data_IF_703044167556
#
_entry.id   IF_703044167556
#
_cell.length_a   1.000
_cell.length_b   1.000
_cell.length_c   1.000
_cell.angle_alpha   90.00
_cell.angle_beta   90.00
_cell.angle_gamma   90.00
#
_symmetry.space_group_name_H-M   'P 1'
#
loop_
_entity.id
_entity.type
_entity.pdbx_description
1 polymer ?
#
# COMPACT_ATOMS: atom_id res chain seq x y z
N UNK A 1 -21.91 -86.06 -46.05
CA UNK A 1 -21.77 -85.18 -45.09
C UNK A 1 -22.33 -85.65 -43.57
N UNK A 2 -21.89 -85.95 -42.82
CA UNK A 2 -23.12 -86.72 -41.38
C UNK A 2 -24.08 -85.23 -41.20
N UNK A 3 -25.03 -85.43 -40.61
CA UNK A 3 -26.27 -84.72 -40.06
C UNK A 3 -25.79 -83.49 -38.65
N UNK A 4 -24.53 -84.23 -38.34
CA UNK A 4 -24.35 -83.82 -37.03
C UNK A 4 -22.60 -82.93 -37.34
N UNK A 5 -22.25 -82.70 -38.38
CA UNK A 5 -21.07 -81.69 -38.78
C UNK A 5 -21.45 -80.81 -39.25
N UNK A 6 -22.44 -80.45 -39.39
CA UNK A 6 -23.08 -79.02 -40.11
C UNK A 6 -23.62 -77.60 -39.04
N UNK A 7 -24.10 -78.36 -37.95
CA UNK A 7 -24.09 -77.38 -36.81
C UNK A 7 -22.58 -76.98 -36.06
N UNK A 8 -22.34 -77.99 -36.32
CA UNK A 8 -20.45 -77.47 -35.86
C UNK A 8 -19.71 -76.59 -36.26
N UNK A 9 -19.79 -76.93 -38.00
CA UNK A 9 -19.52 -75.28 -38.55
C UNK A 9 -19.98 -74.27 -38.38
N UNK A 10 -21.58 -74.12 -38.23
CA UNK A 10 -21.91 -72.86 -38.00
C UNK A 10 -21.63 -71.92 -36.45
N UNK A 11 -21.34 -72.94 -35.42
CA UNK A 11 -21.66 -72.70 -34.07
C UNK A 11 -19.68 -71.87 -34.13
N UNK A 12 -19.00 -72.36 -35.49
CA UNK A 12 -17.34 -72.07 -35.41
C UNK A 12 -17.31 -71.00 -36.11
N UNK A 13 -18.21 -70.45 -37.16
CA UNK A 13 -18.85 -69.34 -37.91
C UNK A 13 -18.90 -67.97 -36.87
N UNK A 14 -19.87 -68.61 -35.92
CA UNK A 14 -20.65 -67.26 -35.05
C UNK A 14 -19.67 -66.48 -34.22
N UNK A 15 -19.21 -68.41 -33.66
CA UNK A 15 -17.71 -67.72 -32.63
C UNK A 15 -17.22 -66.83 -33.08
N UNK A 16 -15.93 -67.18 -34.46
CA UNK A 16 -15.28 -67.08 -34.64
C UNK A 16 -15.34 -65.35 -35.00
N UNK A 17 -16.76 -64.36 -36.01
CA UNK A 17 -17.39 -63.44 -36.26
C UNK A 17 -17.61 -62.44 -34.63
N UNK A 18 -18.05 -63.60 -33.65
CA UNK A 18 -18.29 -63.07 -31.92
C UNK A 18 -16.85 -62.38 -31.70
N UNK A 19 -15.67 -62.93 -32.06
CA UNK A 19 -14.46 -62.84 -31.53
C UNK A 19 -13.70 -61.59 -32.37
N UNK A 20 -14.24 -61.85 -33.86
CA UNK A 20 -13.76 -60.55 -34.26
C UNK A 20 -14.41 -59.10 -34.24
N UNK A 21 -15.56 -59.13 -33.79
CA UNK A 21 -16.48 -57.73 -33.51
C UNK A 21 -15.94 -57.62 -32.13
N UNK A 22 -15.57 -58.59 -31.13
CA UNK A 22 -15.40 -58.13 -29.70
C UNK A 22 -14.01 -57.52 -30.29
N UNK A 23 -13.13 -58.10 -30.83
CA UNK A 23 -11.89 -57.85 -30.77
C UNK A 23 -11.44 -56.33 -31.38
N UNK A 24 -12.55 -55.91 -32.58
CA UNK A 24 -12.61 -55.03 -33.21
C UNK A 24 -12.99 -53.57 -32.26
N UNK A 25 -14.28 -54.08 -31.49
CA UNK A 25 -14.87 -52.87 -30.58
C UNK A 25 -13.74 -52.65 -29.42
N UNK A 26 -13.04 -53.75 -29.09
CA UNK A 26 -12.39 -53.57 -27.68
C UNK A 26 -10.77 -52.37 -28.40
N UNK A 27 -10.67 -52.88 -29.40
CA UNK A 27 -9.35 -51.91 -30.07
C UNK A 27 -9.67 -50.72 -30.51
N UNK A 28 -11.10 -50.32 -30.79
CA UNK A 28 -11.59 -48.99 -31.27
C UNK A 28 -11.96 -48.43 -30.35
N UNK A 29 -12.55 -49.03 -28.59
CA UNK A 29 -12.41 -48.42 -27.47
C UNK A 29 -10.74 -47.66 -27.23
N UNK A 30 -10.15 -48.41 -27.08
CA UNK A 30 -8.62 -48.48 -26.75
C UNK A 30 -7.80 -47.13 -27.73
N UNK A 31 -8.16 -47.35 -29.49
CA UNK A 31 -7.89 -46.06 -29.99
C UNK A 31 -8.34 -45.16 -30.09
N UNK A 32 -10.08 -44.51 -29.33
CA UNK A 32 -10.65 -43.55 -29.36
C UNK A 32 -10.73 -43.28 -27.78
N UNK A 33 -10.01 -43.80 -27.24
CA UNK A 33 -9.76 -43.23 -25.35
C UNK A 33 -8.24 -42.68 -25.88
N UNK A 34 -8.61 -41.38 -25.97
CA UNK A 34 -7.57 -40.11 -26.51
C UNK A 34 -7.14 -39.63 -25.10
N UNK A 35 -5.90 -39.78 -24.69
CA UNK A 35 -5.62 -38.90 -23.73
C UNK A 35 -5.96 -37.58 -23.26
N UNK A 36 -7.23 -36.94 -24.26
CA UNK A 36 -7.09 -35.17 -24.35
C UNK A 36 -8.44 -35.27 -23.33
N UNK A 37 -9.09 -36.21 -22.50
CA UNK A 37 -10.24 -36.08 -21.55
C UNK A 37 -10.01 -35.17 -20.63
N UNK A 38 -8.74 -35.38 -20.40
CA UNK A 38 -8.07 -34.38 -19.30
C UNK A 38 -7.28 -33.09 -19.51
N UNK A 39 -7.37 -32.64 -20.89
CA UNK A 39 -6.87 -31.90 -21.33
C UNK A 39 -7.26 -30.32 -21.29
N UNK A 40 -7.07 -29.08 -20.85
CA UNK A 40 -7.77 -27.98 -21.23
C UNK A 40 -6.62 -27.06 -21.92
N UNK A 41 -7.31 -26.01 -22.48
CA UNK A 41 -6.73 -25.06 -23.14
C UNK A 41 -6.15 -24.23 -22.50
N UNK A 42 -5.44 -23.12 -22.20
CA UNK A 42 -4.56 -22.59 -21.42
C UNK A 42 -3.80 -21.33 -22.52
N UNK A 43 -4.14 -19.80 -22.17
CA UNK A 43 -3.08 -19.16 -22.68
C UNK A 43 -1.70 -18.81 -22.16
N UNK A 44 -0.69 -18.83 -22.94
CA UNK A 44 1.12 -18.84 -22.70
C UNK A 44 1.17 -17.85 -23.39
N UNK A 45 2.44 -17.37 -22.91
CA UNK A 45 2.70 -15.87 -23.50
C UNK A 45 3.75 -16.41 -24.30
N UNK A 46 4.12 -16.14 -25.80
CA UNK A 46 4.84 -16.51 -26.61
C UNK A 46 6.59 -15.72 -26.97
N UNK A 47 6.24 -14.73 -26.15
CA UNK A 47 7.43 -13.63 -25.76
C UNK A 47 7.22 -12.77 -24.62
N UNK A 48 8.03 -12.27 -24.54
CA UNK A 48 8.51 -11.73 -23.14
C UNK A 48 7.42 -10.03 -23.13
N UNK A 49 6.44 -10.11 -22.02
CA UNK A 49 4.90 -9.03 -22.13
C UNK A 49 6.20 -8.61 -20.47
N UNK A 50 6.89 -6.95 -20.67
CA UNK A 50 7.31 -6.48 -19.10
C UNK A 50 6.19 -5.78 -19.31
N UNK A 51 5.94 -5.20 -17.33
CA UNK A 51 5.74 -4.99 -16.27
C UNK A 51 5.10 -3.36 -17.43
N UNK A 52 3.52 -3.16 -17.13
CA UNK A 52 3.05 -1.79 -17.88
C UNK A 52 2.38 -2.21 -18.95
N UNK A 53 3.27 -2.89 -20.02
CA UNK A 53 2.86 -3.42 -21.35
C UNK A 53 1.11 -3.95 -21.74
N UNK A 54 0.58 -3.14 -22.54
CA UNK A 54 -0.21 -3.87 -22.95
C UNK A 54 -0.06 -5.07 -23.63
N UNK A 55 -1.12 -6.22 -23.19
CA UNK A 55 -0.54 -7.49 -24.30
C UNK A 55 -1.82 -7.60 -25.55
N UNK A 56 -0.96 -7.78 -26.45
CA UNK A 56 -1.28 -7.95 -27.85
C UNK A 56 -1.89 -9.47 -28.10
N UNK A 57 -2.42 -9.47 -29.07
CA UNK A 57 -2.72 -10.56 -29.70
C UNK A 57 -1.67 -11.48 -30.20
N UNK A 58 -0.33 -10.90 -30.85
CA UNK A 58 0.55 -11.58 -31.22
C UNK A 58 1.48 -12.35 -30.03
N UNK A 59 1.39 -11.53 -29.24
CA UNK A 59 2.11 -11.98 -27.84
C UNK A 59 1.62 -13.19 -26.72
N UNK A 60 0.56 -13.79 -27.18
CA UNK A 60 -0.40 -15.05 -26.73
C UNK A 60 -0.69 -16.13 -27.59
N UNK A 61 -0.56 -17.22 -26.92
CA UNK A 61 -1.16 -18.43 -27.72
C UNK A 61 -1.24 -18.98 -27.03
N UNK A 62 -2.65 -19.80 -27.68
CA UNK A 62 -3.50 -21.19 -26.31
C UNK A 62 -2.87 -22.41 -26.64
N UNK A 63 -2.73 -23.51 -26.06
CA UNK A 63 -1.83 -24.41 -25.99
C UNK A 63 -2.63 -25.33 -25.29
N UNK A 64 -2.57 -26.90 -25.47
CA UNK A 64 -3.52 -27.88 -24.82
C UNK A 64 -2.58 -27.98 -23.26
N UNK A 65 -2.92 -28.00 -22.13
CA UNK A 65 -1.91 -28.53 -21.28
C UNK A 65 -2.97 -29.43 -20.54
N UNK A 66 -2.45 -30.36 -19.63
CA UNK A 66 -3.12 -31.28 -18.72
C UNK A 66 -3.53 -29.93 -17.20
N UNK A 67 -4.94 -30.55 -16.88
CA UNK A 67 -5.56 -29.60 -15.91
C UNK A 67 -5.02 -29.69 -14.81
N UNK A 68 -3.91 -30.70 -14.08
CA UNK A 68 -3.22 -30.77 -12.99
C UNK A 68 -2.34 -30.00 -12.74
N UNK A 69 -1.58 -29.65 -14.30
CA UNK A 69 -0.62 -28.46 -14.32
C UNK A 69 -1.17 -27.03 -14.35
N UNK A 70 -2.38 -26.81 -14.42
CA UNK A 70 -3.20 -25.45 -14.75
C UNK A 70 -3.32 -24.71 -13.33
N UNK A 71 -3.26 -23.46 -13.25
CA UNK A 71 -3.03 -22.71 -11.98
C UNK A 71 -4.41 -22.04 -12.09
N UNK A 72 -5.28 -22.08 -10.87
CA UNK A 72 -6.92 -21.79 -10.85
C UNK A 72 -7.45 -20.89 -12.02
N UNK A 73 -6.26 -19.88 -11.74
CA UNK A 73 -6.62 -18.34 -12.15
C UNK A 73 -5.67 -18.16 -13.47
N UNK A 74 -5.89 -19.20 -14.50
CA UNK A 74 -5.03 -19.35 -15.47
C UNK A 74 -6.34 -19.09 -16.99
N UNK A 75 -6.03 -18.24 -17.74
CA UNK A 75 -6.95 -17.92 -18.92
C UNK A 75 -7.53 -19.00 -19.72
N UNK A 76 -8.41 -19.19 -20.68
CA UNK A 76 -8.39 -20.53 -21.17
C UNK A 76 -8.75 -19.79 -23.12
N UNK A 77 -9.03 -18.55 -23.13
CA UNK A 77 -9.33 -18.06 -24.77
C UNK A 77 -7.91 -16.58 -24.57
N UNK A 78 -7.19 -16.37 -25.60
CA UNK A 78 -6.56 -15.62 -25.71
C UNK A 78 -7.21 -13.88 -25.60
N UNK A 79 -8.58 -13.77 -26.30
CA UNK A 79 -9.48 -12.69 -25.87
C UNK A 79 -9.32 -12.60 -24.94
N UNK A 80 -9.88 -13.72 -23.66
CA UNK A 80 -9.25 -12.67 -22.07
C UNK A 80 -8.39 -12.28 -21.58
N UNK A 81 -7.18 -12.22 -22.14
CA UNK A 81 -5.97 -11.65 -22.06
C UNK A 81 -5.35 -10.55 -22.61
N UNK A 82 -5.84 -10.65 -24.13
CA UNK A 82 -5.70 -9.34 -25.04
C UNK A 82 -6.09 -8.22 -24.84
N UNK A 83 -5.30 -6.99 -24.51
CA UNK A 83 -6.21 -5.57 -24.69
C UNK A 83 -6.03 -5.14 -22.87
N UNK A 84 -5.72 -6.31 -21.56
CA UNK A 84 -4.96 -6.08 -20.57
C UNK A 84 -3.66 -5.56 -20.37
N UNK A 85 -2.73 -4.62 -19.09
CA UNK A 85 -2.01 -4.15 -18.65
C UNK A 85 -1.48 -5.52 -18.02
N UNK A 86 -0.25 -5.90 -18.14
CA UNK A 86 0.96 -6.66 -17.28
C UNK A 86 0.70 -5.42 -16.26
N UNK A 87 0.97 -6.53 -14.64
CA UNK A 87 1.28 -5.82 -13.56
C UNK A 87 2.32 -6.30 -12.93
N UNK A 88 2.60 -7.02 -13.45
CA UNK A 88 4.07 -8.31 -13.49
C UNK A 88 5.13 -8.31 -14.71
N UNK A 89 6.46 -8.76 -14.75
CA UNK A 89 6.74 -9.07 -16.15
C UNK A 89 6.53 -10.31 -16.56
N UNK A 90 6.27 -11.08 -17.56
CA UNK A 90 5.51 -12.25 -18.01
C UNK A 90 6.76 -12.68 -19.16
N UNK A 91 7.10 -13.72 -18.21
CA UNK A 91 8.47 -14.17 -19.10
C UNK A 91 7.50 -15.16 -20.44
N UNK A 92 8.78 -15.41 -21.63
CA UNK A 92 7.97 -16.41 -22.92
C UNK A 92 7.80 -17.71 -22.02
N UNK A 93 6.69 -18.19 -22.49
CA UNK A 93 6.53 -19.46 -22.08
C UNK A 93 5.42 -19.53 -20.70
N UNK A 94 5.27 -18.56 -20.26
CA UNK A 94 4.89 -18.51 -19.19
C UNK A 94 3.11 -18.73 -19.54
N UNK A 95 2.63 -19.21 -18.33
CA UNK A 95 1.51 -19.30 -18.54
C UNK A 95 0.61 -17.89 -18.15
N UNK A 96 -0.47 -17.03 -18.74
CA UNK A 96 -0.68 -16.28 -18.09
C UNK A 96 -2.03 -16.30 -17.11
N UNK A 97 -2.20 -15.15 -16.50
CA UNK A 97 -3.06 -15.52 -14.85
C UNK A 97 -3.71 -14.21 -14.64
N UNK A 98 -4.54 -14.14 -14.23
CA UNK A 98 -5.44 -13.35 -13.66
C UNK A 98 -5.13 -12.48 -12.91
N UNK A 99 -3.97 -13.06 -11.95
CA UNK A 99 -3.21 -11.99 -11.30
C UNK A 99 -2.50 -11.27 -11.63
N UNK A 100 -1.71 -11.22 -12.76
CA UNK A 100 -0.77 -10.71 -13.42
C UNK A 100 -1.57 -9.77 -14.42
N UNK A 101 -2.61 -9.37 -15.00
CA UNK A 101 -3.09 -8.81 -15.95
C UNK A 101 -4.15 -8.07 -15.10
N UNK A 102 -4.15 -6.33 -15.50
CA UNK A 102 -4.71 -5.87 -14.88
C UNK A 102 -6.19 -4.97 -16.11
N UNK A 103 -7.45 -4.69 -16.03
CA UNK A 103 -8.01 -4.30 -17.42
C UNK A 103 -7.74 -3.14 -17.14
N UNK A 104 -7.59 -2.89 -18.88
CA UNK A 104 -7.25 -1.41 -18.96
C UNK A 104 -8.40 -0.14 -19.11
N UNK A 105 -8.65 0.45 -17.82
CA UNK A 105 -9.44 0.94 -17.72
C UNK A 105 -9.69 2.35 -18.57
N UNK A 106 -8.70 2.51 -19.70
CA UNK A 106 -8.03 3.56 -20.60
C UNK A 106 -7.24 4.75 -19.48
N UNK A 107 -6.02 5.45 -19.70
CA UNK A 107 -5.31 5.94 -19.20
C UNK A 107 -4.09 5.61 -19.15
N UNK A 108 -2.99 6.06 -18.48
CA UNK A 108 -1.48 5.27 -18.48
C UNK A 108 -1.23 3.99 -17.72
N UNK A 109 -0.88 3.57 -17.50
CA UNK A 109 -0.15 1.95 -17.20
C UNK A 109 -0.75 2.02 -15.44
N UNK A 110 0.18 3.24 -14.80
CA UNK A 110 -0.24 3.87 -13.83
C UNK A 110 -1.32 4.60 -13.32
N UNK A 111 -2.75 4.58 -14.30
CA UNK A 111 -4.00 4.97 -14.09
C UNK A 111 -5.02 3.96 -13.36
N UNK A 112 -4.57 2.52 -14.25
CA UNK A 112 -4.84 1.22 -14.25
C UNK A 112 -4.66 0.57 -12.54
N UNK A 113 -3.76 1.18 -12.42
CA UNK A 113 -2.83 0.02 -11.20
C UNK A 113 -3.24 1.01 -9.57
N UNK A 114 -3.98 2.24 -9.83
CA UNK A 114 -4.86 2.83 -8.71
C UNK A 114 -5.95 2.20 -8.50
N UNK A 115 -6.38 1.59 -7.02
CA UNK A 115 -7.20 1.42 -6.95
C UNK A 115 -8.55 2.66 -7.24
N UNK A 116 -10.05 2.21 -7.04
CA UNK A 116 -11.20 3.09 -7.67
C UNK A 116 -10.96 4.32 -6.93
N UNK A 117 -11.00 4.01 -5.11
CA UNK A 117 -10.98 5.32 -4.71
C UNK A 117 -10.06 6.03 -3.78
N UNK A 118 -9.18 5.36 -5.07
CA UNK A 118 -7.39 6.51 -4.36
C UNK A 118 -6.93 7.10 -5.61
N UNK A 119 -5.89 7.98 -5.01
CA UNK A 119 -5.08 8.99 -5.78
C UNK A 119 -3.33 9.10 -6.00
N UNK A 120 -2.75 8.57 -7.10
CA UNK A 120 -1.78 8.77 -6.85
C UNK A 120 -0.97 9.89 -7.33
N UNK A 121 -0.17 10.05 -5.94
CA UNK A 121 0.84 11.91 -6.46
C UNK A 121 1.81 11.34 -5.83
N UNK A 122 2.75 12.19 -6.59
CA UNK A 122 4.39 12.08 -7.15
C UNK A 122 4.83 13.32 -6.21
N UNK A 123 5.69 12.84 -4.97
CA UNK A 123 6.31 13.20 -4.07
C UNK A 123 8.18 13.36 -4.14
N UNK A 124 8.60 14.80 -4.37
CA UNK A 124 9.74 14.98 -4.35
C UNK A 124 10.40 14.60 -2.36
N UNK A 125 11.39 13.96 -2.58
CA UNK A 125 11.95 13.21 -1.59
C UNK A 125 13.51 13.97 -1.86
N UNK A 126 14.41 14.40 -0.73
CA UNK A 126 15.55 14.69 -0.92
C UNK A 126 16.61 13.35 -0.56
N UNK A 127 17.38 13.99 -1.69
CA UNK A 127 18.13 12.44 -2.42
C UNK A 127 19.14 11.54 -1.19
N UNK A 128 18.91 12.18 0.00
CA UNK A 128 20.08 11.57 1.16
C UNK A 128 18.81 10.48 2.17
N UNK A 129 17.60 10.79 2.07
CA UNK A 129 16.68 10.44 3.17
C UNK A 129 15.47 9.70 2.70
N UNK A 130 15.80 8.50 1.90
CA UNK A 130 14.62 8.06 1.50
C UNK A 130 14.82 6.83 1.26
N UNK A 131 15.74 5.45 1.73
CA UNK A 131 15.85 4.52 1.71
C UNK A 131 16.41 3.84 0.49
N UNK A 132 18.04 4.73 -0.01
CA UNK A 132 19.14 4.45 -0.61
C UNK A 132 18.98 3.86 -1.91
N UNK A 133 17.54 4.32 -2.56
CA UNK A 133 17.56 4.01 -4.17
C UNK A 133 16.84 2.60 -4.33
N UNK A 134 16.69 1.53 -2.59
CA UNK A 134 16.02 0.46 -2.88
C UNK A 134 14.56 0.37 -2.72
N UNK A 135 13.94 1.70 -3.62
CA UNK A 135 12.22 1.69 -2.93
C UNK A 135 11.86 1.31 -4.66
N UNK A 136 11.01 -0.14 -4.62
CA UNK A 136 10.44 -0.84 -5.70
C UNK A 136 9.03 -0.57 -5.89
N UNK A 137 8.40 -0.84 -6.89
CA UNK A 137 6.97 -0.53 -7.37
C UNK A 137 6.53 -1.89 -6.23
N UNK A 138 5.44 -1.18 -5.39
CA UNK A 138 4.92 -2.50 -4.61
C UNK A 138 5.54 -2.60 -3.23
N UNK A 139 6.60 -2.25 -2.96
CA UNK A 139 6.69 -1.72 -1.76
C UNK A 139 5.91 -0.90 -0.56
N UNK A 140 5.84 -0.63 0.39
CA UNK A 140 5.34 -0.26 1.55
C UNK A 140 6.00 1.03 1.84
N UNK A 141 5.57 2.39 2.46
CA UNK A 141 6.04 3.18 2.92
C UNK A 141 5.55 4.00 3.89
N UNK A 142 6.18 4.80 5.33
CA UNK A 142 5.76 5.46 5.91
C UNK A 142 6.22 6.90 5.74
N UNK A 143 5.14 8.08 6.00
CA UNK A 143 5.87 9.20 5.50
C UNK A 143 6.21 10.32 6.80
N UNK A 144 7.24 10.80 7.20
CA UNK A 144 7.78 11.37 7.85
C UNK A 144 7.76 13.05 7.64
N UNK A 145 7.39 13.83 8.26
CA UNK A 145 7.40 15.14 8.37
C UNK A 145 8.05 15.91 9.51
N UNK A 146 9.21 16.69 8.82
CA UNK A 146 10.24 17.63 9.69
C UNK A 146 9.49 18.60 9.28
N UNK A 147 9.46 19.17 10.35
CA UNK A 147 9.24 20.84 11.35
C UNK A 147 10.20 21.46 11.98
N UNK A 148 10.57 22.54 11.28
CA UNK A 148 11.56 23.39 12.26
C UNK A 148 11.14 24.36 13.27
N UNK A 149 11.20 24.15 14.61
CA UNK A 149 10.16 24.74 15.43
C UNK A 149 10.56 26.43 15.57
N UNK A 150 11.61 26.65 15.35
CA UNK A 150 12.37 28.19 15.26
C UNK A 150 13.50 28.71 14.50
N UNK A 151 13.15 29.29 13.83
CA UNK A 151 14.56 30.45 13.08
C UNK A 151 15.81 30.91 13.71
N UNK A 152 16.02 29.86 14.23
CA UNK A 152 17.32 30.41 15.34
C UNK A 152 18.11 28.94 15.96
N UNK A 153 16.93 28.16 16.51
CA UNK A 153 17.92 27.04 17.32
C UNK A 153 17.38 25.73 16.22
N UNK A 154 18.36 24.84 16.25
CA UNK A 154 18.65 23.38 15.78
C UNK A 154 17.95 22.87 15.65
N UNK A 155 16.72 23.12 16.81
CA UNK A 155 15.75 22.01 16.87
C UNK A 155 14.81 21.83 15.76
N UNK A 156 14.51 20.75 15.47
CA UNK A 156 13.84 20.10 13.96
C UNK A 156 12.80 18.70 14.80
N UNK A 157 11.96 18.59 14.70
CA UNK A 157 10.65 17.57 15.05
C UNK A 157 10.26 17.28 13.86
N UNK A 158 10.60 15.89 14.17
CA UNK A 158 9.87 15.02 13.00
C UNK A 158 8.73 13.88 13.59
N UNK A 159 7.78 13.61 13.24
CA UNK A 159 6.67 13.13 13.20
C UNK A 159 6.06 12.11 11.47
N UNK A 160 5.86 11.30 12.05
CA UNK A 160 4.76 10.65 10.78
C UNK A 160 3.62 10.92 10.73
N UNK A 161 3.26 11.32 9.81
CA UNK A 161 1.88 11.82 9.36
C UNK A 161 1.20 10.81 8.48
N UNK A 162 2.16 9.92 7.89
CA UNK A 162 0.96 8.74 7.38
C UNK A 162 1.87 7.41 7.21
N UNK A 163 0.86 6.41 7.34
CA UNK A 163 1.40 5.63 7.62
C UNK A 163 1.20 4.43 6.47
N UNK A 164 2.01 3.31 5.96
CA UNK A 164 1.27 2.02 5.26
C UNK A 164 1.10 2.77 3.56
N UNK A 165 2.12 3.16 2.92
CA UNK A 165 1.02 3.88 1.74
C UNK A 165 1.61 2.57 0.89
N UNK A 166 1.19 2.68 -0.34
CA UNK A 166 1.81 1.49 -1.37
C UNK A 166 2.74 2.65 -2.64
N UNK A 167 3.64 2.24 -2.84
CA UNK A 167 4.31 3.11 -3.90
C UNK A 167 4.09 2.15 -5.26
N UNK A 168 3.45 3.42 -6.41
CA UNK A 168 2.98 2.84 -7.65
C UNK A 168 4.37 2.96 -8.41
N UNK A 169 5.61 3.79 -8.53
CA UNK A 169 6.36 4.29 -9.11
C UNK A 169 7.55 4.65 -8.65
N UNK A 170 8.43 4.64 -9.48
CA UNK A 170 9.82 5.95 -8.88
C UNK A 170 9.90 6.41 -9.76
N UNK A 171 10.75 7.79 -9.62
CA UNK A 171 10.93 8.26 -11.36
C UNK A 171 12.91 7.54 -11.19
N UNK A 172 12.53 6.90 -11.96
CA UNK A 172 14.60 6.41 -12.74
C UNK A 172 14.67 7.53 -14.44
N UNK A 173 15.17 8.53 -13.92
CA UNK A 173 15.81 9.91 -15.28
C UNK A 173 17.07 9.08 -14.92
N UNK A 174 16.81 8.23 -16.54
CA UNK A 174 18.53 8.01 -17.46
C UNK A 174 19.56 7.50 -16.78
N UNK A 175 19.81 5.96 -16.82
CA UNK A 175 21.10 5.75 -16.93
C UNK A 175 21.37 4.27 -16.94
N UNK A 176 20.95 3.40 -18.17
CA UNK A 176 21.24 1.85 -18.62
C UNK A 176 22.38 1.62 -17.51
N UNK A 177 22.07 1.01 -17.03
CA UNK A 177 22.87 -0.80 -16.56
C UNK A 177 22.84 -0.82 -14.92
N UNK A 178 22.08 -2.11 -15.24
CA UNK A 178 21.35 -2.60 -14.12
C UNK A 178 22.18 -3.66 -12.74
N UNK A 179 22.95 -2.14 -12.04
CA UNK A 179 23.80 -2.13 -10.87
C UNK A 179 23.60 -1.12 -10.28
N UNK A 180 23.57 0.30 -10.50
CA UNK A 180 24.02 1.31 -9.50
C UNK A 180 22.77 2.16 -8.73
N UNK A 181 22.87 1.96 -7.53
CA UNK A 181 21.73 2.58 -6.83
C UNK A 181 21.12 3.99 -7.51
N UNK A 182 20.28 3.84 -8.14
CA UNK A 182 19.57 5.30 -8.21
C UNK A 182 19.15 6.02 -7.58
N UNK A 183 19.31 7.67 -7.49
CA UNK A 183 19.18 8.57 -7.10
C UNK A 183 17.78 8.88 -7.10
N UNK A 184 16.41 8.12 -6.28
CA UNK A 184 15.13 8.36 -6.54
C UNK A 184 14.82 10.20 -5.81
N UNK A 185 14.71 10.76 -7.09
CA UNK A 185 14.08 12.28 -7.15
C UNK A 185 13.00 12.49 -6.95
N UNK A 186 11.97 11.39 -7.03
CA UNK A 186 10.43 11.67 -7.12
C UNK A 186 9.87 10.42 -6.69
N UNK A 187 9.30 10.07 -5.84
CA UNK A 187 7.98 8.27 -5.89
C UNK A 187 6.61 8.82 -6.05
N UNK A 188 6.33 8.45 -6.36
CA UNK A 188 4.35 8.25 -6.44
C UNK A 188 3.68 6.95 -6.00
N UNK A 189 2.68 7.80 -4.90
CA UNK A 189 1.84 6.65 -3.19
C UNK A 189 0.87 7.01 -3.96
N UNK A 190 0.89 5.67 -3.40
CA UNK A 190 -1.04 5.73 -3.97
C UNK A 190 -1.79 5.77 -2.38
N UNK A 191 -2.70 7.00 -2.20
CA UNK A 191 -3.47 7.59 -1.00
C UNK A 191 -4.56 7.84 -1.60
N UNK A 192 -5.40 8.08 0.08
CA UNK A 192 -6.82 8.60 -0.32
C UNK A 192 -6.74 9.79 -0.58
N UNK A 193 -7.97 10.65 -0.57
CA UNK A 193 -7.95 12.25 -1.23
C UNK A 193 -7.85 12.95 0.36
N UNK A 194 -8.01 12.61 1.42
CA UNK A 194 -7.72 12.97 2.42
C UNK A 194 -6.34 12.77 3.08
N UNK A 195 -5.97 11.86 2.78
CA UNK A 195 -4.25 11.25 2.89
C UNK A 195 -3.35 12.51 1.99
N UNK A 196 -3.73 12.81 0.52
CA UNK A 196 -3.22 13.58 -0.43
C UNK A 196 -3.65 14.89 0.76
N UNK A 197 -4.22 15.54 0.55
CA UNK A 197 -4.05 17.00 1.17
C UNK A 197 -3.73 17.02 2.61
N UNK A 198 -3.77 16.17 3.51
CA UNK A 198 -2.75 15.78 4.57
C UNK A 198 -0.95 16.55 4.27
N UNK A 199 -1.01 15.06 3.17
CA UNK A 199 0.84 15.30 2.39
C UNK A 199 0.88 16.54 1.52
N UNK A 200 -0.11 17.40 1.34
CA UNK A 200 0.34 18.44 0.37
C UNK A 200 0.24 19.70 1.77
N UNK A 201 -0.32 19.43 2.40
CA UNK A 201 -0.39 20.53 3.53
C UNK A 201 1.36 20.37 4.54
N UNK A 202 1.58 18.57 4.86
CA UNK A 202 3.08 18.66 5.44
C UNK A 202 3.94 18.91 4.55
N UNK A 203 3.98 19.11 3.16
CA UNK A 203 4.65 19.36 2.18
C UNK A 203 5.12 20.92 2.07
N UNK A 204 3.98 21.66 2.62
CA UNK A 204 4.17 23.27 2.85
C UNK A 204 5.10 23.69 3.97
N UNK A 205 5.15 22.85 4.89
CA UNK A 205 5.88 23.10 6.48
C UNK A 205 6.44 22.54 6.85
N UNK A 206 7.43 21.94 6.10
CA UNK A 206 8.57 21.73 6.07
C UNK A 206 9.35 20.19 5.11
N UNK A 207 10.15 19.43 5.32
CA UNK A 207 10.97 18.26 5.22
C UNK A 207 10.18 17.47 4.55
N UNK A 208 9.72 16.61 3.63
CA UNK A 208 9.31 15.10 3.61
C UNK A 208 10.32 14.08 3.72
N UNK A 209 10.39 13.16 4.55
CA UNK A 209 11.10 11.86 4.40
C UNK A 209 10.22 10.59 4.24
N UNK A 210 10.78 9.48 3.51
CA UNK A 210 10.00 8.58 3.52
C UNK A 210 10.94 7.00 4.44
N UNK A 211 10.44 6.41 5.30
CA UNK A 211 10.80 5.44 5.76
C UNK A 211 9.77 3.78 5.16
N UNK A 212 10.82 3.13 5.12
CA UNK A 212 10.71 1.32 3.92
C UNK A 212 9.83 1.18 5.03
N UNK A 213 8.44 0.01 4.89
CA UNK A 213 8.04 -0.73 5.88
C UNK A 213 8.49 -1.95 5.51
N UNK A 214 8.39 -2.87 7.09
CA UNK A 214 8.61 -4.31 6.39
C UNK A 214 7.36 -4.77 5.71
N UNK A 215 7.05 -5.73 4.89
CA UNK A 215 5.92 -6.47 4.07
C UNK A 215 5.40 -7.24 4.54
N UNK A 216 6.15 -7.59 6.22
CA UNK A 216 5.26 -8.53 6.89
C UNK A 216 4.14 -7.76 8.01
N UNK A 217 4.58 -6.67 8.38
CA UNK A 217 3.52 -5.76 8.87
C UNK A 217 2.61 -4.61 8.22
N UNK A 218 1.41 -5.40 8.53
CA UNK A 218 0.47 -4.49 7.55
C UNK A 218 -0.62 -3.93 8.21
N UNK A 219 -0.03 -3.57 9.39
CA UNK A 219 -1.18 -3.33 10.90
C UNK A 219 -1.05 -1.78 10.75
N UNK A 220 -2.24 -0.69 9.79
CA UNK A 220 -1.85 0.31 9.69
C UNK A 220 -2.45 1.01 11.22
N UNK A 221 -1.33 1.40 11.71
CA UNK A 221 -1.92 2.27 13.06
C UNK A 221 -1.99 3.28 12.98
N UNK A 222 -3.64 3.99 13.32
CA UNK A 222 -4.16 5.09 12.96
C UNK A 222 -2.78 5.90 14.39
N UNK A 223 -2.12 6.87 13.31
CA UNK A 223 -1.67 7.81 14.35
C UNK A 223 -2.37 8.59 14.62
N UNK A 224 -3.26 8.78 16.05
CA UNK A 224 -3.70 9.67 17.00
C UNK A 224 -3.09 11.09 16.42
N UNK A 225 -3.76 11.94 15.84
CA UNK A 225 -3.26 13.24 15.47
C UNK A 225 -3.23 13.67 17.47
N UNK A 226 -2.60 12.83 18.32
CA UNK A 226 -2.39 13.91 19.45
C UNK A 226 -3.19 15.32 19.28
N UNK A 227 -4.10 15.53 19.60
CA UNK A 227 -4.57 17.07 19.67
C UNK A 227 -4.09 18.14 20.04
N UNK A 228 -3.40 19.14 19.42
CA UNK A 228 -2.23 19.92 19.73
C UNK A 228 -2.20 20.83 20.88
N UNK A 229 -1.19 20.10 22.20
CA UNK A 229 -1.33 20.38 23.29
C UNK A 229 -1.95 21.44 23.61
N UNK A 230 -2.68 22.12 24.70
CA UNK A 230 -3.50 22.91 24.17
C UNK A 230 -2.22 23.78 24.09
N UNK A 231 -2.24 25.12 23.30
CA UNK A 231 -1.52 25.86 23.18
C UNK A 231 -1.21 26.49 24.59
N UNK A 232 -0.04 26.42 25.45
CA UNK A 232 0.40 27.13 26.82
C UNK A 232 -0.53 28.35 26.64
N UNK A 233 -1.98 28.17 27.54
CA UNK A 233 -2.79 29.26 27.48
C UNK A 233 -1.32 30.37 27.63
N UNK A 234 -1.56 31.48 26.95
CA UNK A 234 -0.78 32.58 27.46
C UNK A 234 -1.75 33.06 28.63
N UNK A 235 -1.20 32.75 29.90
CA UNK A 235 -1.76 32.76 31.00
C UNK A 235 -2.46 34.53 31.22
N UNK A 236 -3.23 34.97 30.55
CA UNK A 236 -3.81 36.25 30.91
C UNK A 236 -3.08 36.83 32.32
N UNK A 237 -2.59 37.38 31.96
CA UNK A 237 -1.68 37.96 32.81
C UNK A 237 -2.47 38.50 34.16
N UNK A 238 -2.14 37.69 34.87
CA UNK A 238 -2.83 37.92 36.01
C UNK A 238 -2.49 39.01 36.93
N UNK A 239 -3.76 39.99 36.60
CA UNK A 239 -3.84 41.30 36.35
C UNK A 239 -2.88 41.25 38.36
N UNK A 240 -2.04 42.10 38.17
CA UNK A 240 -1.12 41.67 39.18
C UNK A 240 -2.15 42.18 40.59
N UNK A 241 -1.74 41.23 41.46
CA UNK A 241 -2.30 41.07 43.06
C UNK A 241 -2.08 42.06 43.08
N UNK A 242 -3.10 43.59 43.82
CA UNK A 242 -3.13 44.27 44.70
C UNK A 242 -2.33 44.19 45.67
N UNK A 243 -0.58 44.51 46.35
CA UNK A 243 0.00 44.23 46.69
C UNK A 243 -0.86 44.51 48.44
N UNK A 244 -0.99 43.78 49.57
CA UNK A 244 -1.77 43.86 51.31
C UNK A 244 -1.29 45.73 51.38
N UNK A 245 -2.68 46.52 51.24
CA UNK A 245 -2.39 47.68 51.88
C UNK A 245 -2.80 47.41 53.13
N UNK A 246 -1.72 47.14 53.77
CA UNK A 246 -1.75 47.18 55.36
C UNK A 246 -2.54 48.56 55.60
N UNK A 247 -4.12 47.74 55.95
CA UNK A 247 -4.79 48.64 56.26
C UNK A 247 -4.55 49.26 58.02
N UNK A 248 -3.49 50.03 58.25
CA UNK A 248 -3.59 50.97 59.23
C UNK A 248 -4.87 51.05 60.19
N UNK A 249 -5.05 50.29 61.29
CA UNK A 249 -6.46 50.72 62.20
C UNK A 249 -6.35 51.90 62.65
N UNK A 250 -7.11 52.77 62.03
CA UNK A 250 -7.13 54.14 62.95
C UNK A 250 -7.12 54.11 64.45
N UNK A 251 -6.43 54.21 64.58
CA UNK A 251 -6.13 54.43 66.86
C UNK A 251 -7.32 55.53 66.39
N UNK A 252 -7.92 55.56 67.49
CA UNK A 252 -9.04 56.86 67.85
C UNK A 252 -8.61 57.97 68.07
N UNK A 253 -8.29 59.34 67.65
CA UNK A 253 -7.73 60.28 67.89
C UNK A 253 -8.38 60.79 69.41
N UNK A 254 -7.86 60.77 70.58
CA UNK A 254 -8.06 61.09 71.71
C UNK A 254 -6.95 62.19 71.96
N UNK A 255 -7.39 63.60 71.96
CA UNK A 255 -5.94 64.30 72.28
C UNK A 255 -5.17 64.40 73.96
N UNK A 256 -4.15 63.70 73.39
CA UNK A 256 -3.40 63.86 74.75
C UNK A 256 -2.27 65.20 74.88
N UNK A 257 -2.90 65.96 75.62
CA UNK A 257 -1.10 67.33 75.33
C UNK A 257 -0.34 66.57 76.56
N UNK A 258 0.68 66.68 76.62
CA UNK A 258 1.94 66.56 77.31
C UNK A 258 2.25 67.86 77.88
N UNK A 259 2.33 68.13 79.46
CA UNK A 259 2.80 69.01 80.07
C UNK A 259 4.03 68.91 80.75
N UNK A 260 5.25 69.34 80.30
CA UNK A 260 6.50 69.13 80.59
C UNK A 260 6.68 70.46 81.91
N UNK A 261 6.90 70.10 83.16
CA UNK A 261 7.52 70.99 83.86
C UNK A 261 8.63 70.60 84.56
N UNK A 262 9.26 71.30 84.36
CA UNK A 262 10.94 70.34 84.64
C UNK A 262 11.17 69.61 84.28
N UNK A 263 11.37 68.17 84.75
CA UNK A 263 12.35 67.01 84.76
C UNK A 263 11.30 65.59 84.84
N UNK A 264 9.91 65.93 85.40
CA UNK A 264 8.89 65.04 85.40
C UNK A 264 7.95 65.46 83.66
N UNK A 265 7.65 64.56 83.24
CA UNK A 265 6.73 64.42 81.95
C UNK A 265 5.50 63.70 82.55
N UNK A 266 4.07 64.52 82.34
CA UNK A 266 2.58 63.79 82.76
C UNK A 266 1.51 63.53 81.83
N UNK A 267 1.10 63.27 81.23
CA UNK A 267 0.36 62.51 80.11
C UNK A 267 -1.04 62.82 80.53
N UNK A 268 -1.80 63.76 80.84
CA UNK A 268 -3.56 63.60 80.18
C UNK A 268 -3.76 64.08 79.25
N UNK A 269 -4.65 62.71 79.48
CA UNK A 269 -5.99 62.86 78.21
C UNK A 269 -7.30 63.56 78.03
N UNK A 270 -7.36 64.14 77.21
CA UNK A 270 -8.59 65.27 77.21
C UNK A 270 -9.71 64.95 76.37
N UNK A 271 -10.68 64.44 76.84
CA UNK A 271 -11.46 63.59 75.70
C UNK A 271 -12.45 64.68 74.95
#
# INVERSE_FOLDING_TARGET
MSSRTLPLIGVSLVMGLGAAWMADAWLSARLNASPDDHLRSVVVATVEIPFGQMVEAQQVTTVRMPMDTIPDDAFDASEQAVGKIATFDILRGDIVRGARLSEHLGGSTLASLIAPDKRAISVRVDDVVGVGGFLLPGNRVDVLATKTTSAGSNSATSRTILENLRVLAVDQTAGTDKTQPVVVRAVTLEMSATEAEALVTAQTEGKLQLALRNPLNLEKKAVAVAPPAPAPVMAMAAAPVPKPVVQRSAKPQGGAITLIRGVESSVINVR
#
